data_IF_881291210226
#
_entry.id   IF_881291210226
#
_cell.length_a   1.000
_cell.length_b   1.000
_cell.length_c   1.000
_cell.angle_alpha   90.00
_cell.angle_beta   90.00
_cell.angle_gamma   90.00
#
_symmetry.space_group_name_H-M   'P 1'
#
loop_
_entity.id
_entity.type
_entity.pdbx_description
1 polymer ?
#
# COMPACT_ATOMS: atom_id res chain seq x y z
N UNK A 1 -32.42 -62.36 22.36
CA UNK A 1 -31.48 -61.77 22.80
C UNK A 1 -31.07 -60.99 21.39
N UNK A 2 -31.87 -59.56 21.68
CA UNK A 2 -30.84 -58.46 21.10
C UNK A 2 -29.81 -57.87 21.40
N UNK A 3 -28.36 -57.79 20.41
CA UNK A 3 -27.39 -56.70 20.83
C UNK A 3 -26.36 -57.11 19.67
N UNK A 4 -25.92 -56.36 19.66
CA UNK A 4 -24.23 -56.50 18.41
C UNK A 4 -24.34 -56.76 16.81
N UNK A 5 -25.32 -55.79 16.28
CA UNK A 5 -25.13 -55.98 14.59
C UNK A 5 -25.20 -54.36 14.26
N UNK A 6 -24.82 -53.06 15.35
CA UNK A 6 -25.59 -51.79 14.93
C UNK A 6 -23.88 -51.25 15.10
N UNK A 7 -23.07 -51.66 15.13
CA UNK A 7 -21.59 -50.82 15.10
C UNK A 7 -20.45 -51.44 14.26
N UNK A 8 -21.15 -50.64 12.88
CA UNK A 8 -19.86 -51.06 12.18
C UNK A 8 -20.12 -50.40 11.02
N UNK A 9 -21.46 -49.33 10.45
CA UNK A 9 -21.37 -48.78 9.33
C UNK A 9 -21.75 -47.24 9.42
N UNK A 10 -21.62 -46.86 10.84
CA UNK A 10 -22.08 -45.27 10.91
C UNK A 10 -20.38 -44.68 11.66
N UNK A 11 -19.04 -45.41 10.67
CA UNK A 11 -18.07 -44.79 11.21
C UNK A 11 -17.20 -43.83 9.71
N UNK A 12 -17.82 -44.38 8.51
CA UNK A 12 -17.26 -44.13 7.21
C UNK A 12 -17.92 -43.23 6.48
N UNK A 13 -18.51 -42.24 6.99
CA UNK A 13 -19.46 -41.43 6.09
C UNK A 13 -18.88 -39.49 7.22
N UNK A 14 -18.72 -39.92 7.82
CA UNK A 14 -18.35 -38.10 8.97
C UNK A 14 -16.74 -38.17 8.38
N UNK A 15 -15.92 -38.61 7.09
CA UNK A 15 -14.64 -38.27 6.75
C UNK A 15 -14.45 -37.72 5.42
N UNK A 16 -16.14 -37.40 4.53
CA UNK A 16 -16.10 -36.69 3.31
C UNK A 16 -16.88 -35.71 3.33
N UNK A 17 -16.94 -34.34 4.43
CA UNK A 17 -17.21 -33.50 4.65
C UNK A 17 -15.93 -32.18 4.56
N UNK A 18 -14.79 -32.44 4.55
CA UNK A 18 -13.82 -31.50 4.56
C UNK A 18 -12.99 -31.08 3.33
N UNK A 19 -13.65 -31.41 2.30
CA UNK A 19 -13.91 -31.00 0.53
C UNK A 19 -14.62 -30.41 0.48
N UNK A 20 -14.53 -28.75 1.26
CA UNK A 20 -14.38 -27.66 0.30
C UNK A 20 -13.39 -26.86 0.39
N UNK A 21 -12.52 -26.22 -0.46
CA UNK A 21 -12.15 -25.63 -0.74
C UNK A 21 -13.08 -24.18 -1.14
N UNK A 22 -13.47 -23.49 -0.37
CA UNK A 22 -14.50 -22.30 -0.52
C UNK A 22 -13.79 -21.03 -1.47
N UNK A 23 -14.24 -21.48 -2.94
CA UNK A 23 -13.94 -21.24 -4.01
C UNK A 23 -15.15 -19.58 -3.33
N UNK A 24 -14.10 -18.55 -3.08
CA UNK A 24 -14.65 -17.19 -2.79
C UNK A 24 -16.05 -16.90 -4.13
N UNK A 25 -17.10 -17.18 -4.41
CA UNK A 25 -17.94 -16.81 -5.44
C UNK A 25 -17.70 -15.37 -5.73
N UNK A 26 -17.05 -14.70 -7.01
CA UNK A 26 -17.20 -13.91 -7.63
C UNK A 26 -18.60 -13.11 -6.99
N UNK A 27 -18.59 -11.43 -6.76
CA UNK A 27 -19.91 -10.96 -6.05
C UNK A 27 -19.97 -10.16 -7.21
N UNK A 28 -21.46 -10.48 -7.69
CA UNK A 28 -21.73 -9.15 -9.31
C UNK A 28 -22.56 -8.11 -8.56
N UNK A 29 -23.01 -7.44 -8.51
CA UNK A 29 -23.84 -6.35 -8.63
C UNK A 29 -24.01 -5.13 -9.50
N UNK A 30 -25.10 -5.45 -9.89
CA UNK A 30 -26.04 -4.64 -10.86
C UNK A 30 -24.71 -5.21 -12.89
N UNK A 31 -24.47 -6.18 -12.62
CA UNK A 31 -23.65 -6.36 -13.56
C UNK A 31 -22.08 -6.05 -13.79
N UNK A 32 -21.75 -5.78 -12.75
CA UNK A 32 -20.30 -5.20 -12.26
C UNK A 32 -19.41 -6.53 -11.89
N UNK A 33 -18.56 -7.07 -12.08
CA UNK A 33 -18.08 -8.42 -10.99
C UNK A 33 -17.01 -7.72 -9.84
N UNK A 34 -17.02 -7.58 -9.10
CA UNK A 34 -15.77 -7.04 -7.83
C UNK A 34 -14.75 -8.16 -7.63
N UNK A 35 -13.81 -7.34 -7.34
CA UNK A 35 -12.87 -8.20 -7.25
C UNK A 35 -11.64 -7.89 -6.48
N UNK A 36 -11.34 -9.09 -5.65
CA UNK A 36 -10.54 -8.14 -4.48
C UNK A 36 -9.13 -9.31 -4.21
N UNK A 37 -8.00 -8.70 -4.15
CA UNK A 37 -6.85 -8.95 -4.38
C UNK A 37 -6.96 -10.24 -2.66
N UNK A 38 -7.60 -10.29 -1.69
CA UNK A 38 -7.65 -10.94 -0.01
C UNK A 38 -8.36 -12.40 -0.96
N UNK A 39 -9.18 -12.12 -2.12
CA UNK A 39 -10.22 -13.43 -2.23
C UNK A 39 -9.23 -14.77 -2.76
N UNK A 40 -7.58 -14.34 -3.23
CA UNK A 40 -6.76 -15.32 -3.50
C UNK A 40 -7.74 -15.97 -5.08
N UNK A 41 -7.84 -15.15 -6.36
CA UNK A 41 -8.30 -15.48 -6.81
C UNK A 41 -7.87 -16.26 -7.96
N UNK A 42 -8.42 -17.31 -8.73
CA UNK A 42 -7.06 -18.09 -9.49
C UNK A 42 -7.42 -17.85 -10.95
N UNK A 43 -6.33 -17.83 -11.78
CA UNK A 43 -6.64 -17.67 -12.85
C UNK A 43 -7.53 -17.84 -14.19
N UNK A 44 -7.81 -19.28 -13.67
CA UNK A 44 -8.70 -19.86 -14.51
C UNK A 44 -10.48 -18.89 -14.05
N UNK A 45 -10.50 -18.92 -13.16
CA UNK A 45 -11.65 -18.08 -12.53
C UNK A 45 -11.38 -16.62 -13.40
N UNK A 46 -10.70 -16.23 -13.30
CA UNK A 46 -10.66 -15.11 -13.86
C UNK A 46 -10.70 -15.21 -15.30
N UNK A 47 -10.39 -16.24 -15.54
CA UNK A 47 -10.46 -16.07 -17.49
C UNK A 47 -11.94 -16.57 -18.10
N UNK A 48 -12.75 -17.25 -16.67
CA UNK A 48 -14.63 -17.53 -17.25
C UNK A 48 -15.35 -16.33 -17.44
N UNK A 49 -14.45 -15.63 -16.48
CA UNK A 49 -15.00 -13.67 -16.83
C UNK A 49 -14.61 -12.72 -17.79
N UNK A 50 -13.86 -13.23 -18.56
CA UNK A 50 -13.22 -13.11 -19.76
C UNK A 50 -13.99 -11.91 -20.63
N UNK A 51 -14.19 -10.59 -20.82
CA UNK A 51 -14.39 -9.89 -21.74
C UNK A 51 -16.01 -9.01 -20.20
N UNK A 52 -16.16 -9.43 -19.14
CA UNK A 52 -17.03 -8.86 -18.38
C UNK A 52 -16.84 -7.22 -18.14
N UNK A 53 -17.94 -6.71 -17.49
CA UNK A 53 -17.30 -5.25 -16.61
C UNK A 53 -17.14 -6.25 -15.01
N UNK A 54 -16.01 -5.61 -14.29
CA UNK A 54 -15.57 -5.67 -12.89
C UNK A 54 -15.22 -4.49 -12.62
N UNK A 55 -15.03 -4.55 -11.31
CA UNK A 55 -14.94 -3.40 -10.32
C UNK A 55 -13.40 -3.80 -8.84
N UNK A 56 -12.87 -3.27 -8.94
CA UNK A 56 -11.63 -3.39 -8.37
C UNK A 56 -10.68 -2.03 -7.01
N UNK A 57 -10.51 -2.12 -6.26
CA UNK A 57 -10.65 -1.00 -4.87
C UNK A 57 -8.66 -1.60 -4.65
N UNK A 58 -7.95 -0.61 -5.32
CA UNK A 58 -6.11 -0.84 -4.64
C UNK A 58 -5.57 0.83 -4.98
N UNK A 59 -4.37 0.34 -4.62
CA UNK A 59 -3.66 1.51 -4.77
C UNK A 59 -2.73 1.59 -6.10
N UNK A 60 -2.55 2.66 -6.58
CA UNK A 60 -1.67 2.80 -8.10
C UNK A 60 -0.11 2.62 -7.71
N UNK A 61 0.69 1.72 -8.41
CA UNK A 61 1.92 1.86 -8.08
C UNK A 61 2.73 3.19 -8.72
N UNK A 62 3.68 2.98 -7.59
CA UNK A 62 5.10 4.31 -7.85
C UNK A 62 5.28 4.04 -9.01
N UNK A 63 5.56 3.26 -9.85
CA UNK A 63 6.01 2.86 -10.67
C UNK A 63 5.40 3.05 -12.52
N UNK A 64 3.99 4.00 -11.91
CA UNK A 64 2.76 4.54 -13.15
C UNK A 64 3.40 5.57 -13.78
N UNK A 65 3.56 5.29 -15.29
CA UNK A 65 4.52 6.43 -16.27
C UNK A 65 3.94 7.68 -15.88
N UNK A 66 4.49 8.85 -15.77
CA UNK A 66 3.75 10.31 -16.09
C UNK A 66 3.03 10.75 -16.81
N UNK A 67 3.46 9.58 -18.12
CA UNK A 67 2.17 9.81 -19.37
C UNK A 67 0.93 9.46 -19.04
N UNK A 68 0.73 8.78 -17.97
CA UNK A 68 -0.84 8.34 -17.59
C UNK A 68 -1.70 7.39 -18.35
N UNK A 69 -0.22 6.61 -19.40
CA UNK A 69 -1.00 5.58 -20.40
C UNK A 69 -1.64 4.40 -19.84
N UNK A 70 -0.90 3.93 -18.31
CA UNK A 70 -1.77 2.64 -17.95
C UNK A 70 -0.99 3.18 -16.30
N UNK A 71 -1.74 2.08 -15.55
CA UNK A 71 -1.35 1.96 -14.06
C UNK A 71 -1.15 0.60 -13.76
N UNK A 72 -0.49 0.05 -13.13
CA UNK A 72 -0.50 -1.30 -12.18
C UNK A 72 -1.48 -0.99 -10.41
N UNK A 73 -2.72 -1.60 -10.84
CA UNK A 73 -3.33 -1.50 -9.55
C UNK A 73 -2.85 -2.73 -8.51
N UNK A 74 -2.58 -2.56 -6.99
CA UNK A 74 -1.77 -2.75 -6.28
C UNK A 74 -2.65 -2.86 -4.62
N UNK A 75 -2.61 -4.54 -4.46
CA UNK A 75 -2.73 -4.09 -2.65
C UNK A 75 -2.16 -3.38 -1.65
N UNK A 76 -0.78 -2.86 -1.58
CA UNK A 76 -0.53 -2.21 -1.10
C UNK A 76 0.26 -0.47 -1.52
N UNK A 77 0.20 0.42 -0.99
CA UNK A 77 0.29 1.21 -1.43
C UNK A 77 2.14 1.98 -1.64
N UNK A 78 2.47 2.33 -2.28
CA UNK A 78 4.07 2.65 -2.51
C UNK A 78 4.71 1.51 -3.05
N UNK A 79 4.31 0.07 -3.00
CA UNK A 79 4.81 -0.99 -3.85
C UNK A 79 5.49 -0.47 -5.32
N UNK A 80 7.17 -0.73 -5.48
CA UNK A 80 7.75 -0.32 -6.76
C UNK A 80 7.66 -1.10 -7.33
N UNK A 81 7.34 -2.50 -7.18
CA UNK A 81 7.49 -3.71 -8.02
C UNK A 81 5.91 -4.11 -8.12
N UNK A 82 5.46 -3.96 -9.57
CA UNK A 82 4.67 -4.49 -9.75
C UNK A 82 4.48 -6.43 -10.00
N UNK A 83 5.68 -6.87 -10.42
CA UNK A 83 5.74 -8.14 -10.31
C UNK A 83 6.82 -9.05 -10.20
N UNK A 84 7.11 -8.30 -8.31
CA UNK A 84 8.88 -8.72 -8.16
C UNK A 84 8.23 -9.79 -7.26
N UNK A 85 6.94 -10.26 -6.92
CA UNK A 85 6.26 -11.11 -6.22
C UNK A 85 6.20 -12.59 -8.34
N UNK A 86 6.60 -13.67 -7.67
CA UNK A 86 6.43 -14.25 -9.11
C UNK A 86 5.38 -14.49 -9.04
N UNK A 87 4.51 -14.59 -10.65
CA UNK A 87 3.16 -14.75 -11.45
C UNK A 87 2.97 -16.16 -10.90
N UNK A 88 1.92 -16.14 -9.85
CA UNK A 88 1.34 -17.15 -8.90
C UNK A 88 0.23 -17.40 -9.87
N UNK A 89 -0.15 -18.53 -9.88
CA UNK A 89 -1.63 -18.89 -11.38
C UNK A 89 -3.01 -18.41 -10.37
N UNK A 90 -3.00 -17.22 -9.51
CA UNK A 90 -4.07 -15.90 -9.10
C UNK A 90 -3.56 -14.84 -8.96
N UNK A 91 -4.84 -13.89 -9.03
CA UNK A 91 -4.43 -12.53 -8.08
C UNK A 91 -3.96 -13.07 -7.16
N UNK A 92 -3.02 -11.77 -6.83
CA UNK A 92 -2.55 -11.98 -5.50
C UNK A 92 -2.16 -10.77 -4.96
N UNK A 93 -1.45 -9.92 -5.94
CA UNK A 93 -0.62 -8.56 -5.62
C UNK A 93 -0.90 -7.16 -6.78
N UNK A 94 -0.83 -7.83 -8.06
CA UNK A 94 -1.49 -6.45 -8.91
C UNK A 94 -2.22 -7.06 -10.37
N UNK A 95 -2.89 -6.14 -10.51
CA UNK A 95 -3.26 -5.90 -12.03
C UNK A 95 -3.14 -4.72 -12.88
N UNK A 96 -2.67 -5.36 -13.72
CA UNK A 96 -2.26 -3.87 -15.09
C UNK A 96 -3.36 -3.35 -15.33
N UNK A 97 -3.88 -1.48 -15.54
CA UNK A 97 -4.92 -1.19 -15.66
C UNK A 97 -4.56 -0.34 -16.55
N UNK A 98 -5.49 -0.12 -17.64
CA UNK A 98 -5.23 0.52 -19.36
C UNK A 98 -6.71 1.41 -18.84
N UNK A 99 -6.58 3.19 -19.24
CA UNK A 99 -7.33 4.08 -19.39
C UNK A 99 -8.40 3.65 -20.94
N UNK A 100 -9.34 4.78 -21.09
CA UNK A 100 -10.31 4.35 -22.20
C UNK A 100 -9.31 4.86 -23.43
N UNK A 101 -9.68 4.93 -24.39
CA UNK A 101 -8.77 5.18 -25.41
C UNK A 101 -8.92 6.91 -25.36
N UNK A 102 -7.70 7.86 -25.42
CA UNK A 102 -7.41 9.16 -25.32
C UNK A 102 -7.41 9.60 -23.73
N UNK A 103 -7.83 8.47 -23.20
CA UNK A 103 -7.50 9.03 -21.48
C UNK A 103 -6.53 8.68 -20.82
N UNK A 104 -6.37 9.44 -19.36
CA UNK A 104 -5.36 9.20 -18.58
C UNK A 104 -5.67 8.96 -17.30
N UNK A 105 -4.26 8.69 -16.66
CA UNK A 105 -4.76 8.55 -14.99
C UNK A 105 -3.72 9.47 -14.96
N UNK A 106 -4.32 10.29 -13.44
CA UNK A 106 -3.33 11.31 -12.78
C UNK A 106 -3.27 10.29 -11.47
N UNK A 107 -1.80 10.08 -10.72
CA UNK A 107 -1.41 9.75 -9.92
C UNK A 107 -1.98 10.24 -8.42
N UNK A 108 -2.31 9.57 -7.90
CA UNK A 108 -2.79 9.74 -6.16
C UNK A 108 -2.46 8.52 -5.12
N UNK A 109 -1.81 8.64 -4.30
CA UNK A 109 -1.22 7.78 -2.99
C UNK A 109 -2.73 7.37 -2.16
N UNK A 110 -3.94 7.64 -2.75
CA UNK A 110 -5.15 7.23 -1.40
C UNK A 110 -5.39 6.16 -2.59
N UNK A 111 -6.31 5.31 -2.07
CA UNK A 111 -7.07 4.46 -2.70
C UNK A 111 -8.20 4.66 -3.73
N UNK A 112 -7.98 3.80 -4.71
CA UNK A 112 -8.55 4.29 -6.23
C UNK A 112 -9.81 2.93 -6.24
N UNK A 113 -10.88 3.26 -6.81
CA UNK A 113 -11.82 2.42 -7.76
C UNK A 113 -11.52 2.25 -8.95
N UNK A 114 -11.06 0.89 -9.53
CA UNK A 114 -11.38 1.08 -10.75
C UNK A 114 -11.93 0.35 -11.37
N UNK A 115 -12.73 0.67 -12.26
CA UNK A 115 -14.22 0.10 -13.14
C UNK A 115 -14.13 -0.17 -14.68
N UNK A 116 -13.91 -1.33 -15.02
CA UNK A 116 -13.44 -1.04 -16.95
C UNK A 116 -13.93 -2.30 -17.34
N UNK A 117 -13.07 -3.50 -17.85
CA UNK A 117 -13.36 -4.80 -18.75
C UNK A 117 -12.18 -5.66 -18.20
N UNK A 118 -12.27 -6.56 -18.02
CA UNK A 118 -11.74 -7.79 -17.75
C UNK A 118 -11.27 -8.37 -19.49
N UNK A 119 -9.48 -8.11 -19.63
CA UNK A 119 -9.31 -8.57 -20.97
C UNK A 119 -8.09 -9.68 -20.80
N UNK A 120 -8.52 -11.19 -21.13
CA UNK A 120 -7.56 -11.61 -21.29
C UNK A 120 -6.67 -12.05 -22.90
N UNK A 121 -5.38 -11.41 -22.22
CA UNK A 121 -4.65 -11.08 -23.74
C UNK A 121 -3.48 -10.83 -23.42
N UNK A 122 -2.02 -11.85 -23.91
CA UNK A 122 -0.69 -11.67 -23.61
C UNK A 122 -0.37 -10.54 -24.28
N UNK A 123 0.23 -9.41 -23.20
CA UNK A 123 0.68 -8.23 -23.46
C UNK A 123 1.72 -7.72 -22.88
N UNK A 124 2.68 -7.50 -24.03
CA UNK A 124 4.12 -6.59 -23.06
C UNK A 124 3.79 -5.39 -23.09
N UNK A 125 3.65 -4.54 -21.85
CA UNK A 125 4.07 -3.01 -21.56
C UNK A 125 5.12 -2.02 -22.27
N UNK A 126 5.40 -0.97 -22.09
CA UNK A 126 6.32 -0.19 -22.12
C UNK A 126 7.50 0.41 -21.40
N UNK A 127 7.22 -0.69 -20.31
CA UNK A 127 8.68 -0.87 -19.22
C UNK A 127 8.66 -2.49 -19.40
N UNK A 128 8.36 -3.07 -20.39
CA UNK A 128 8.55 -4.82 -20.52
C UNK A 128 8.06 -5.28 -19.84
N UNK A 129 6.92 -5.53 -19.14
CA UNK A 129 6.81 -6.65 -18.23
C UNK A 129 5.47 -7.16 -18.97
N UNK A 130 5.64 -8.10 -18.50
CA UNK A 130 4.52 -9.12 -19.84
C UNK A 130 3.45 -10.26 -18.99
N UNK A 131 2.34 -10.25 -18.99
CA UNK A 131 0.95 -10.41 -18.38
C UNK A 131 -0.29 -10.72 -19.58
N UNK A 132 -1.00 -11.78 -18.86
CA UNK A 132 -1.89 -12.19 -19.61
C UNK A 132 -3.52 -12.16 -19.21
N UNK A 133 -3.51 -10.77 -18.32
CA UNK A 133 -5.00 -10.64 -17.92
C UNK A 133 -4.66 -8.81 -18.16
N UNK A 134 -5.72 -7.85 -17.59
CA UNK A 134 -6.24 -7.04 -17.49
C UNK A 134 -7.14 -6.32 -17.45
N UNK A 135 -7.35 -5.02 -16.74
CA UNK A 135 -8.42 -4.05 -16.85
C UNK A 135 -8.52 -3.18 -18.04
N UNK A 136 -8.82 -2.93 -18.88
CA UNK A 136 -9.38 -2.03 -20.08
C UNK A 136 -10.42 -1.30 -20.21
N UNK A 137 -10.12 -0.24 -21.36
CA UNK A 137 -11.07 0.69 -21.10
C UNK A 137 -11.73 0.90 -19.36
N UNK A 138 -10.71 1.41 -18.58
CA UNK A 138 -10.76 1.47 -17.06
C UNK A 138 -11.31 3.32 -17.20
N UNK A 139 -11.97 3.16 -15.91
CA UNK A 139 -12.52 4.33 -15.35
C UNK A 139 -11.52 4.47 -13.79
N UNK A 140 -11.02 5.82 -13.40
CA UNK A 140 -10.72 5.45 -12.08
C UNK A 140 -10.88 6.77 -11.48
N UNK A 141 -11.30 6.12 -9.76
CA UNK A 141 -11.97 7.28 -9.28
C UNK A 141 -11.26 6.88 -8.04
N UNK A 142 -11.70 7.98 -6.55
CA UNK A 142 -10.85 7.94 -5.00
C UNK A 142 -11.83 6.69 -4.60
N UNK A 143 -11.40 5.99 -3.78
CA UNK A 143 -12.08 4.70 -3.44
C UNK A 143 -13.04 5.44 -2.03
N UNK A 144 -14.13 5.31 -2.27
CA UNK A 144 -14.88 5.08 -0.91
C UNK A 144 -14.34 4.15 0.36
N UNK A 145 -14.04 4.57 1.19
CA UNK A 145 -13.03 3.78 2.35
C UNK A 145 -13.76 3.27 3.42
N UNK A 146 -15.00 3.73 3.53
CA UNK A 146 -16.19 3.06 4.91
C UNK A 146 -16.10 2.24 5.13
N UNK A 147 -16.10 0.91 4.46
CA UNK A 147 -16.00 -0.23 4.61
C UNK A 147 -14.65 -0.89 4.53
N UNK A 148 -13.90 0.20 4.29
CA UNK A 148 -12.60 -0.48 4.33
C UNK A 148 -11.33 -1.11 5.78
N UNK A 149 -10.31 -1.79 6.13
CA UNK A 149 -9.85 -1.35 7.45
C UNK A 149 -9.37 -0.40 7.75
N UNK A 150 -9.34 -0.40 9.14
CA UNK A 150 -9.10 1.07 9.72
C UNK A 150 -7.59 1.38 9.43
N UNK A 151 -6.53 0.53 9.60
CA UNK A 151 -5.44 0.95 8.72
C UNK A 151 -5.37 1.95 7.46
N UNK A 152 -6.30 1.60 6.39
CA UNK A 152 -6.51 1.97 5.78
C UNK A 152 -6.98 3.46 5.77
N UNK A 153 -8.08 3.47 6.21
CA UNK A 153 -8.73 4.54 6.85
C UNK A 153 -7.95 5.94 7.65
N UNK A 154 -7.29 5.75 8.28
CA UNK A 154 -5.81 6.54 9.01
C UNK A 154 -5.19 6.60 8.03
N UNK A 155 -4.58 5.68 7.26
CA UNK A 155 -3.40 6.03 6.08
C UNK A 155 -4.36 7.31 4.92
N UNK A 156 -4.85 6.93 4.83
CA UNK A 156 -5.75 7.73 3.81
C UNK A 156 -6.22 9.08 4.77
N UNK A 157 -6.37 9.37 6.00
CA UNK A 157 -6.66 10.65 6.13
C UNK A 157 -5.29 11.45 6.76
N UNK A 158 -4.49 11.06 6.57
CA UNK A 158 -3.32 11.37 6.96
C UNK A 158 -2.67 11.42 5.86
N UNK A 159 -2.41 10.68 4.68
CA UNK A 159 -1.62 10.95 2.79
C UNK A 159 -2.80 12.21 2.45
N UNK A 160 -4.00 12.51 2.60
CA UNK A 160 -4.62 13.46 2.28
C UNK A 160 -4.66 14.83 3.24
N UNK A 161 -3.70 14.66 3.96
CA UNK A 161 -3.30 16.15 4.52
C UNK A 161 -2.17 16.10 4.10
N UNK A 162 -1.66 15.32 3.20
CA UNK A 162 0.28 15.33 3.10
C UNK A 162 1.13 15.19 3.86
N UNK A 163 0.53 14.33 4.72
CA UNK A 163 1.54 13.84 5.63
C UNK A 163 3.28 13.00 5.14
N UNK A 164 3.12 12.30 4.07
CA UNK A 164 4.11 11.76 3.41
C UNK A 164 5.51 12.77 2.80
N UNK A 165 4.89 13.41 2.04
CA UNK A 165 5.72 14.94 1.81
C UNK A 165 6.26 15.57 2.92
N UNK A 166 5.30 15.95 3.91
CA UNK A 166 5.73 16.71 5.08
C UNK A 166 6.84 15.69 5.94
N UNK A 167 7.18 14.18 6.13
CA UNK A 167 7.32 13.47 6.62
C UNK A 167 8.89 13.35 5.56
N UNK A 168 8.71 13.35 4.32
CA UNK A 168 9.87 13.26 3.60
C UNK A 168 10.84 14.94 3.53
N UNK A 169 10.30 16.48 3.95
CA UNK A 169 10.46 17.16 3.68
C UNK A 169 11.20 17.54 5.51
N UNK A 170 11.01 16.61 5.92
CA UNK A 170 11.70 16.82 7.55
C UNK A 170 12.89 15.44 7.88
N UNK A 171 12.69 14.66 6.83
CA UNK A 171 14.09 13.85 6.94
C UNK A 171 14.88 14.69 5.98
N UNK A 172 14.75 14.92 5.16
CA UNK A 172 15.45 15.40 3.87
C UNK A 172 16.18 16.78 4.61
N UNK A 173 15.37 17.26 5.49
CA UNK A 173 15.56 18.93 6.67
C UNK A 173 17.10 18.14 7.18
N UNK A 174 16.92 16.85 8.11
CA UNK A 174 17.51 16.57 8.78
C UNK A 174 18.90 16.01 8.55
N UNK A 175 18.83 15.39 7.45
CA UNK A 175 20.01 14.49 6.66
C UNK A 175 20.95 15.54 6.15
N UNK A 176 20.34 17.05 5.41
CA UNK A 176 20.94 17.91 5.17
C UNK A 176 21.69 18.56 5.93
N UNK A 177 21.29 18.64 7.25
CA UNK A 177 22.12 19.04 8.23
C UNK A 177 23.04 17.97 9.05
N UNK A 178 22.88 16.82 8.88
CA UNK A 178 23.97 15.82 9.28
C UNK A 178 25.13 15.68 8.60
N UNK A 179 24.49 15.51 6.92
CA UNK A 179 25.60 15.58 6.18
C UNK A 179 26.00 17.04 5.22
N UNK A 180 26.14 18.16 6.69
CA UNK A 180 26.26 19.11 5.34
C UNK A 180 28.12 19.32 5.25
N UNK A 181 27.96 20.31 4.25
CA UNK A 181 29.28 20.63 3.44
C UNK A 181 30.07 21.43 4.25
N UNK A 182 31.41 21.41 4.27
CA UNK A 182 32.27 22.91 5.19
C UNK A 182 32.27 23.72 4.77
N UNK A 183 32.02 24.16 3.44
CA UNK A 183 31.57 25.42 2.90
C UNK A 183 30.31 25.92 2.94
N UNK A 184 29.48 24.92 3.10
CA UNK A 184 28.05 25.72 4.06
C UNK A 184 27.82 26.58 5.48
N UNK A 185 27.05 27.27 5.58
CA UNK A 185 27.14 27.66 7.36
C UNK A 185 25.98 27.02 7.94
N UNK A 186 26.48 26.52 8.59
CA UNK A 186 25.74 25.18 9.31
C UNK A 186 24.60 25.70 10.62
N UNK A 187 23.32 25.88 9.93
CA UNK A 187 22.50 26.76 10.31
C UNK A 187 21.39 25.42 11.60
N UNK A 188 21.00 26.10 12.80
CA UNK A 188 20.17 24.80 13.50
C UNK A 188 18.45 24.61 13.23
N UNK A 189 18.52 23.48 13.43
CA UNK A 189 16.88 22.79 13.01
C UNK A 189 15.87 23.84 13.55
N UNK A 190 15.03 24.01 12.96
CA UNK A 190 13.89 24.50 13.46
C UNK A 190 13.58 23.49 14.78
N UNK A 191 12.88 23.76 15.83
CA UNK A 191 12.66 23.20 17.14
C UNK A 191 11.06 22.66 16.72
N UNK A 192 10.15 23.27 15.83
CA UNK A 192 9.02 22.82 15.66
C UNK A 192 8.73 22.23 14.01
N UNK A 193 10.22 21.63 13.79
CA UNK A 193 9.71 21.06 12.41
C UNK A 193 8.62 20.35 12.19
N UNK A 194 8.69 19.49 12.86
CA UNK A 194 7.62 18.33 13.31
C UNK A 194 6.06 18.88 13.46
N UNK A 195 5.33 19.78 13.79
CA UNK A 195 4.44 20.29 14.20
C UNK A 195 3.45 20.61 13.60
N UNK A 196 3.78 20.27 12.28
CA UNK A 196 2.58 20.52 11.30
C UNK A 196 1.93 18.93 11.10
N UNK A 197 3.27 17.65 11.10
CA UNK A 197 2.59 16.49 11.20
C UNK A 197 1.94 16.31 12.31
N UNK A 198 2.46 16.47 13.74
CA UNK A 198 1.71 16.39 14.73
C UNK A 198 0.24 16.70 14.52
N UNK A 199 0.17 17.87 14.36
CA UNK A 199 -1.14 18.52 14.37
C UNK A 199 -2.05 17.39 13.36
N UNK A 200 -1.81 16.98 12.43
CA UNK A 200 -2.43 16.00 11.59
C UNK A 200 -3.11 14.41 12.10
N UNK A 201 -2.96 14.24 13.38
CA UNK A 201 -2.80 13.20 14.07
C UNK A 201 -3.59 13.66 15.17
N UNK A 202 -4.30 14.91 15.52
CA UNK A 202 -4.78 15.68 16.72
C UNK A 202 -6.54 14.96 16.56
N UNK A 203 -6.81 15.25 15.62
CA UNK A 203 -8.38 14.12 15.29
C UNK A 203 -8.73 13.04 15.08
N UNK A 204 -7.29 11.87 15.25
CA UNK A 204 -7.26 10.61 15.07
C UNK A 204 -7.21 9.92 16.48
N UNK A 205 -7.78 8.78 16.44
CA UNK A 205 -7.92 7.71 17.76
C UNK A 205 -5.85 7.70 18.02
N UNK A 206 -5.42 7.81 18.64
CA UNK A 206 -3.67 8.32 18.93
C UNK A 206 -3.33 6.36 19.12
N UNK A 207 -4.53 5.57 20.20
CA UNK A 207 -4.24 4.05 20.36
C UNK A 207 -3.96 3.45 18.52
N UNK A 208 -4.50 3.61 17.52
CA UNK A 208 -3.95 3.37 16.51
C UNK A 208 -2.46 3.54 15.60
N UNK A 209 -1.88 4.10 16.33
CA UNK A 209 -0.70 5.10 15.56
C UNK A 209 0.01 5.70 16.41
N UNK A 210 0.43 4.75 17.64
CA UNK A 210 1.49 4.80 18.83
C UNK A 210 2.70 4.96 18.24
N UNK A 211 3.33 3.85 17.03
CA UNK A 211 4.19 4.00 16.36
C UNK A 211 4.88 5.06 16.04
N UNK A 212 3.77 6.23 14.89
CA UNK A 212 3.76 6.95 14.93
C UNK A 212 4.12 7.99 15.03
N UNK A 213 3.52 7.92 16.51
CA UNK A 213 3.76 9.18 17.51
C UNK A 213 4.80 8.64 18.35
N UNK A 214 5.10 7.75 18.54
CA UNK A 214 6.87 7.30 18.38
C UNK A 214 7.95 7.79 17.80
N UNK A 215 8.08 7.75 16.66
CA UNK A 215 8.60 8.12 15.86
C UNK A 215 8.88 9.79 15.60
N UNK A 216 7.49 10.39 15.72
CA UNK A 216 7.69 12.04 15.55
C UNK A 216 8.42 12.34 16.81
N UNK A 217 7.90 11.30 17.58
CA UNK A 217 8.83 11.97 19.34
C UNK A 217 10.20 12.13 19.38
N UNK A 218 10.24 11.20 18.66
CA UNK A 218 12.20 10.26 18.56
C UNK A 218 12.90 11.35 17.11
N UNK A 219 11.76 12.10 16.74
CA UNK A 219 12.42 13.16 15.63
C UNK A 219 12.96 14.38 16.52
N UNK A 220 12.11 14.60 17.27
CA UNK A 220 12.14 15.80 18.33
C UNK A 220 13.24 15.56 18.96
N UNK A 221 13.64 14.63 19.71
CA UNK A 221 14.71 14.47 20.26
C UNK A 221 16.06 14.53 19.80
N UNK A 222 16.00 14.08 18.66
CA UNK A 222 16.88 14.31 17.13
C UNK A 222 17.25 15.19 16.79
N UNK A 223 16.25 16.33 16.81
CA UNK A 223 16.50 17.75 16.06
C UNK A 223 17.35 18.23 17.83
N UNK A 224 16.77 18.42 18.68
CA UNK A 224 17.66 18.80 19.82
C UNK A 224 18.64 18.16 20.12
N UNK A 225 19.14 16.65 19.84
CA UNK A 225 20.43 16.30 20.05
C UNK A 225 21.02 17.21 18.96
N UNK A 226 20.78 17.41 17.69
CA UNK A 226 21.74 17.88 16.71
C UNK A 226 21.69 19.23 16.96
N UNK A 227 20.94 19.81 17.19
CA UNK A 227 21.34 21.17 17.67
C UNK A 227 22.16 21.63 18.86
N UNK A 228 22.18 20.79 19.59
CA UNK A 228 23.05 20.80 20.95
C UNK A 228 24.67 20.69 20.71
N UNK A 229 24.92 19.85 19.48
CA UNK A 229 26.21 19.88 18.94
C UNK A 229 26.62 21.04 17.93
N UNK A 230 25.40 21.29 17.35
CA UNK A 230 25.75 22.04 16.21
C UNK A 230 25.85 23.49 16.91
N UNK A 231 25.36 24.10 18.73
CA UNK A 231 25.75 25.37 19.60
C UNK A 231 26.98 24.89 20.12
N UNK A 232 27.48 23.74 20.66
CA UNK A 232 28.53 23.35 21.12
C UNK A 232 29.70 22.99 20.11
N UNK A 233 29.21 23.56 18.77
CA UNK A 233 30.58 23.17 17.70
C UNK A 233 31.32 21.89 17.23
N UNK A 234 30.38 21.26 17.97
CA UNK A 234 30.77 19.48 17.87
C UNK A 234 30.47 18.91 16.48
N UNK A 235 30.62 19.89 15.05
CA UNK A 235 30.23 19.19 13.98
C UNK A 235 30.87 17.52 13.89
N UNK A 236 31.53 17.45 13.85
CA UNK A 236 32.15 16.01 14.01
C UNK A 236 31.51 14.83 14.57
N UNK A 237 30.39 15.16 15.41
CA UNK A 237 29.40 14.17 15.84
C UNK A 237 28.13 14.10 14.89
N UNK A 238 27.74 15.00 14.50
CA UNK A 238 27.01 15.22 13.22
C UNK A 238 26.40 13.54 12.51
N UNK A 239 27.50 13.08 11.74
CA UNK A 239 27.29 11.99 11.04
C UNK A 239 26.84 10.79 12.07
N UNK A 240 27.16 11.31 13.40
CA UNK A 240 26.85 9.69 14.03
C UNK A 240 25.51 9.75 14.12
N UNK A 241 24.28 10.59 13.49
CA UNK A 241 22.87 10.79 13.91
C UNK A 241 22.36 10.22 12.60
N UNK A 242 23.24 9.82 11.68
CA UNK A 242 22.58 8.64 10.50
C UNK A 242 22.14 7.70 10.44
N UNK A 243 22.76 7.50 11.59
CA UNK A 243 21.89 5.37 12.02
C UNK A 243 20.98 5.97 12.64
N UNK A 244 20.75 6.78 13.51
CA UNK A 244 19.25 7.39 14.21
C UNK A 244 18.32 7.58 13.05
N UNK A 245 18.99 8.42 12.09
CA UNK A 245 17.79 9.40 11.53
C UNK A 245 17.25 8.38 10.25
N UNK A 246 18.08 6.95 9.99
CA UNK A 246 17.78 5.59 8.84
C UNK A 246 16.67 4.96 9.80
N UNK A 247 17.38 4.68 10.77
CA UNK A 247 16.31 3.99 12.02
C UNK A 247 14.86 4.51 12.13
N UNK A 248 14.79 5.60 11.81
CA UNK A 248 13.21 6.30 11.86
C UNK A 248 12.82 6.75 10.42
N UNK A 249 13.48 6.88 9.78
CA UNK A 249 13.25 6.67 8.00
C UNK A 249 12.60 5.21 8.13
N UNK A 250 13.46 4.56 8.49
CA UNK A 250 12.65 3.05 7.87
C UNK A 250 11.11 2.61 8.74
N UNK A 251 10.86 2.95 10.04
CA UNK A 251 9.71 2.79 10.59
C UNK A 251 8.58 3.39 9.52
N UNK A 252 9.01 4.74 9.41
CA UNK A 252 8.44 5.49 8.77
C UNK A 252 7.88 4.91 7.50
N UNK A 253 8.93 4.42 6.56
CA UNK A 253 8.42 3.79 5.18
C UNK A 253 8.08 2.41 5.68
N UNK A 254 8.29 1.64 6.64
CA UNK A 254 7.29 0.55 6.48
C UNK A 254 5.86 0.99 6.95
N UNK A 255 5.55 1.69 8.04
CA UNK A 255 4.28 2.46 8.18
C UNK A 255 3.28 2.78 6.80
N UNK A 256 4.04 3.39 5.99
CA UNK A 256 3.30 3.77 4.70
C UNK A 256 2.91 2.67 3.82
N UNK A 257 3.87 1.22 4.02
CA UNK A 257 3.22 0.10 3.12
C UNK A 257 2.41 -0.40 4.14
N UNK A 258 2.40 -0.43 5.21
CA UNK A 258 1.43 -1.06 6.07
C UNK A 258 0.09 -1.62 5.49
N UNK A 259 -1.21 -0.78 5.25
CA UNK A 259 -2.38 -0.85 4.76
C UNK A 259 -2.25 -2.06 3.42
N UNK A 260 -3.08 -3.02 3.69
CA UNK A 260 -3.24 -3.87 2.39
C UNK A 260 -4.57 -4.13 2.19
N UNK A 261 -5.31 -3.77 0.70
CA UNK A 261 -6.72 -3.98 0.26
C UNK A 261 -6.81 -5.38 0.14
#
# INVERSE_FOLDING_TARGET
MFKKAVILIFTIVIIALLGGCDSTKLKEVDGVIELKFKDTIKTLELKEIDSKTVSMIGFMSTSTPLNGEYTYLMNMPYQNCAFCVPNTDSLVNTIAVYPKQGKKFEFTDVPVKVTGTLEFASITDSMGYSYEYRIKDAKLEVADISELEEDIKIYTALINQGFAESMENIFKTIYKTINYEKEEELQKLDTNLTKDVKDMFENLDKSNYKEMISVISSIDKLIIDINNDIESENYDKLVQYNNKGNELYTTYSWWLLKPEI
#
